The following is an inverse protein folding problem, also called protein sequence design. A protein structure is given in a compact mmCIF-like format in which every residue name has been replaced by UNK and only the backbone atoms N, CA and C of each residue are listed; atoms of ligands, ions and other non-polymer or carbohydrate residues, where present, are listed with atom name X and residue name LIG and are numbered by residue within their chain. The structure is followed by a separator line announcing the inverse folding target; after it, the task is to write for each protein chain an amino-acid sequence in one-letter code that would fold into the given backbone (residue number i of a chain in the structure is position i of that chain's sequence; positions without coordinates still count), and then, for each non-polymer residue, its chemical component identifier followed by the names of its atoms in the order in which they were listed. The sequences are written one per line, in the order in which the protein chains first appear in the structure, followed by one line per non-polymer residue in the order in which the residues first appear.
data_IF_117625118857
#
_entry.id   IF_117625118857
#
_cell.length_a   1.000
_cell.length_b   1.000
_cell.length_c   1.000
_cell.angle_alpha   90.00
_cell.angle_beta   90.00
_cell.angle_gamma   90.00
#
_symmetry.space_group_name_H-M   'P 1'
#
loop_
_entity.id
_entity.type
_entity.pdbx_description
1 polymer ?
#
# COMPACT_ATOMS: atom_id res chain seq x y z
N UNK A 1 -1.34 -18.30 1.89
CA UNK A 1 -0.92 -16.83 1.95
C UNK A 1 -2.23 -15.80 2.37
N UNK A 2 -3.04 -15.64 1.27
CA UNK A 2 -4.46 -15.10 1.12
C UNK A 2 -5.43 -15.12 2.41
N UNK A 3 -5.41 -16.32 3.07
CA UNK A 3 -6.18 -16.36 4.14
C UNK A 3 -5.45 -15.63 5.09
N UNK A 4 -4.37 -15.70 5.85
CA UNK A 4 -3.46 -15.06 6.55
C UNK A 4 -2.84 -13.48 6.72
N UNK A 5 -3.35 -13.29 4.94
CA UNK A 5 -3.58 -11.76 4.66
C UNK A 5 -4.72 -11.17 5.42
N UNK A 6 -5.75 -12.15 5.14
CA UNK A 6 -7.14 -11.62 5.79
C UNK A 6 -7.42 -11.79 6.90
N UNK A 7 -6.94 -12.30 7.82
CA UNK A 7 -6.77 -12.29 9.63
C UNK A 7 -5.83 -11.59 9.93
N UNK A 8 -4.51 -11.42 9.05
CA UNK A 8 -3.91 -9.86 10.12
C UNK A 8 -4.24 -8.75 9.37
N UNK A 9 -5.57 -8.63 8.36
CA UNK A 9 -5.89 -7.40 7.87
C UNK A 9 -7.20 -7.24 8.67
N UNK A 10 -7.92 -8.10 9.36
CA UNK A 10 -9.22 -8.02 10.11
C UNK A 10 -8.34 -7.53 11.71
N UNK A 11 -6.51 -8.25 11.66
CA UNK A 11 -6.08 -7.65 13.29
C UNK A 11 -5.85 -6.38 13.32
N UNK A 12 -4.75 -5.68 11.93
CA UNK A 12 -3.68 -4.51 12.20
C UNK A 12 -4.29 -3.46 11.86
N UNK A 13 -5.49 -3.95 10.36
CA UNK A 13 -6.19 -2.44 9.53
C UNK A 13 -5.78 -1.68 8.43
N UNK A 14 -4.72 -2.52 8.66
CA UNK A 14 -3.09 -1.62 7.79
C UNK A 14 -3.10 -1.75 6.46
N UNK A 15 -3.97 -2.85 5.57
CA UNK A 15 -3.52 -3.66 4.79
C UNK A 15 -4.53 -3.03 3.45
N UNK A 16 -4.13 -2.34 2.59
CA UNK A 16 -4.52 -2.17 1.22
C UNK A 16 -4.39 -3.30 -0.16
N UNK A 17 -5.31 -3.78 -0.85
CA UNK A 17 -5.03 -5.08 -1.34
C UNK A 17 -5.97 -4.74 -2.71
N UNK A 18 -5.19 -5.16 -4.01
CA UNK A 18 -6.21 -4.97 -5.14
C UNK A 18 -5.78 -6.62 -6.04
N UNK A 19 -6.29 -6.66 -6.99
CA UNK A 19 -6.51 -7.69 -7.63
C UNK A 19 -5.86 -7.37 -8.59
N UNK A 20 -4.47 -7.87 -8.66
CA UNK A 20 -3.35 -7.92 -10.03
C UNK A 20 -2.42 -8.41 -9.52
N UNK A 21 -1.48 -9.38 -10.10
CA UNK A 21 -0.44 -10.06 -10.08
C UNK A 21 0.71 -8.75 -9.92
N UNK A 22 1.19 -9.32 -8.19
CA UNK A 22 2.04 -8.38 -8.08
C UNK A 22 3.69 -8.82 -8.54
N UNK A 23 4.00 -7.85 -9.52
CA UNK A 23 5.81 -8.43 -9.71
C UNK A 23 6.24 -7.05 -10.22
N UNK A 24 7.69 -7.32 -10.64
CA UNK A 24 8.66 -5.86 -10.83
C UNK A 24 8.04 -5.49 -11.90
N UNK A 25 7.44 -5.99 -12.69
CA UNK A 25 6.60 -5.61 -14.17
C UNK A 25 5.62 -4.71 -13.88
N UNK A 26 4.90 -4.95 -12.96
CA UNK A 26 3.66 -4.72 -12.73
C UNK A 26 3.43 -3.31 -11.34
N UNK A 27 4.23 -3.11 -11.03
CA UNK A 27 4.62 -1.83 -10.21
C UNK A 27 4.59 -0.71 -10.09
N UNK A 28 4.05 -0.21 -11.94
CA UNK A 28 3.19 0.61 -12.25
C UNK A 28 2.01 0.62 -12.25
N UNK A 29 1.69 -0.93 -11.82
CA UNK A 29 -0.31 -1.10 -11.24
C UNK A 29 -0.12 -0.84 -9.64
N UNK A 30 0.75 -0.80 -9.25
CA UNK A 30 0.58 -0.79 -7.44
C UNK A 30 1.01 0.49 -7.39
N UNK A 31 1.49 1.28 -8.21
CA UNK A 31 1.73 2.91 -7.87
C UNK A 31 0.26 3.36 -8.20
N UNK A 32 -0.13 3.46 -9.35
CA UNK A 32 -1.36 3.75 -9.37
C UNK A 32 -2.53 3.25 -8.13
N UNK A 33 -2.37 2.07 -7.51
CA UNK A 33 -3.64 1.39 -6.93
C UNK A 33 -3.41 2.86 -5.09
N UNK A 34 -2.26 2.67 -5.24
CA UNK A 34 -1.80 3.50 -3.43
C UNK A 34 -2.09 4.88 -3.80
N UNK A 35 -1.53 5.37 -5.13
CA UNK A 35 -2.39 6.73 -5.35
C UNK A 35 -3.70 6.92 -5.79
N UNK A 36 -4.37 5.96 -6.43
CA UNK A 36 -6.24 6.37 -6.18
C UNK A 36 -7.00 6.09 -4.70
N UNK A 37 -6.32 5.09 -3.87
CA UNK A 37 -6.38 4.63 -2.80
C UNK A 37 -6.16 6.56 -1.95
N UNK A 38 -5.21 7.35 -1.99
CA UNK A 38 -5.06 8.42 -1.32
C UNK A 38 -6.04 9.52 -1.95
N UNK A 39 -6.07 10.05 -3.57
CA UNK A 39 -7.01 10.24 -4.52
C UNK A 39 -8.67 10.12 -3.83
N UNK A 40 -8.57 9.19 -3.19
CA UNK A 40 -10.66 8.82 -2.80
C UNK A 40 -10.49 8.96 -1.20
N UNK A 41 -9.34 8.44 -0.47
CA UNK A 41 -9.81 8.19 1.25
C UNK A 41 -9.28 9.63 1.52
N UNK A 42 -8.03 10.26 1.27
CA UNK A 42 -7.14 11.11 1.76
C UNK A 42 -7.30 12.32 1.41
N UNK A 43 -8.44 13.10 1.71
CA UNK A 43 -8.60 14.25 0.75
C UNK A 43 -7.52 15.56 1.00
N UNK A 44 -7.21 15.39 2.59
CA UNK A 44 -6.57 16.70 2.97
C UNK A 44 -4.94 16.78 3.27
N UNK A 45 -4.38 15.59 2.62
CA UNK A 45 -2.93 14.90 3.06
C UNK A 45 -2.00 15.83 2.44
N UNK A 46 -1.07 16.66 3.17
CA UNK A 46 0.07 17.51 2.59
C UNK A 46 1.15 16.93 2.03
N UNK A 47 1.61 15.82 2.52
CA UNK A 47 2.37 15.17 1.71
C UNK A 47 2.75 13.47 2.11
N UNK A 48 3.20 12.59 1.09
CA UNK A 48 2.91 11.65 1.00
C UNK A 48 4.32 11.23 0.60
N UNK A 49 4.89 10.28 1.19
CA UNK A 49 6.03 9.28 1.30
C UNK A 49 5.80 8.03 0.91
N UNK A 50 6.40 7.74 -0.16
CA UNK A 50 6.47 5.89 -0.44
C UNK A 50 7.73 5.45 0.08
N UNK A 51 8.31 4.55 0.82
CA UNK A 51 9.32 3.72 1.14
C UNK A 51 8.92 2.03 0.34
N UNK A 52 10.01 1.16 0.18
CA UNK A 52 9.90 -0.11 0.13
C UNK A 52 10.19 -0.67 1.19
N UNK A 53 9.96 -2.11 1.67
CA UNK A 53 10.07 -2.94 2.84
C UNK A 53 10.99 -3.29 2.86
N UNK A 54 12.27 -2.77 2.23
CA UNK A 54 13.88 -3.14 2.94
C UNK A 54 14.97 -2.05 2.57
N UNK A 55 13.50 -0.74 3.19
CA UNK A 55 14.83 0.21 3.19
C UNK A 55 14.30 0.87 4.76
N UNK A 56 15.64 1.71 5.38
CA UNK A 56 15.42 1.80 6.93
C UNK A 56 15.50 3.06 6.47
N UNK A 57 14.30 4.00 7.31
CA UNK A 57 14.61 5.91 6.64
C UNK A 57 14.28 6.66 8.44
N UNK A 58 15.43 7.39 8.71
CA UNK A 58 14.52 8.29 9.93
C UNK A 58 13.86 9.46 9.25
N UNK A 59 12.66 9.38 9.82
CA UNK A 59 11.34 10.03 9.48
C UNK A 59 10.87 11.10 10.71
N UNK A 60 12.34 11.34 11.59
CA UNK A 60 11.89 12.81 12.10
C UNK A 60 12.83 13.34 12.36
#
# INVERSE_FOLDING_TARGET
MQKQLLEESRREHDLIQQNFRDSYRTLTWKALMWLRFIDEYCPNMHSIIKFDGDIVGNIL
#
